data_IF_832910578334
#
_entry.id   IF_832910578334
#
_cell.length_a   1.000
_cell.length_b   1.000
_cell.length_c   1.000
_cell.angle_alpha   90.00
_cell.angle_beta   90.00
_cell.angle_gamma   90.00
#
_symmetry.space_group_name_H-M   'P 1'
#
loop_
_entity.id
_entity.type
_entity.pdbx_description
1 polymer ?
#
# COMPACT_ATOMS: atom_id res chain seq x y z
N UNK A 1 33.50 -64.50 -0.17
CA UNK A 1 32.81 -64.86 0.14
C UNK A 1 31.20 -65.00 0.66
N UNK A 2 30.28 -64.26 -0.24
CA UNK A 2 29.44 -65.36 -1.04
C UNK A 2 28.31 -65.63 0.11
N UNK A 3 26.83 -65.51 -0.29
CA UNK A 3 25.98 -65.66 0.36
C UNK A 3 24.82 -64.57 1.32
N UNK A 4 23.46 -64.59 0.68
CA UNK A 4 22.57 -64.80 -0.39
C UNK A 4 21.58 -64.31 -0.15
N UNK A 5 20.65 -63.81 -0.88
CA UNK A 5 19.35 -63.05 -0.75
C UNK A 5 18.19 -64.12 -0.50
N UNK A 6 17.84 -64.06 0.84
CA UNK A 6 16.46 -64.76 0.71
C UNK A 6 15.14 -64.20 0.71
N UNK A 7 14.80 -64.19 -0.21
CA UNK A 7 12.95 -63.29 -1.08
C UNK A 7 11.99 -64.33 -0.71
N UNK A 8 11.80 -63.73 0.61
CA UNK A 8 10.12 -64.46 1.49
C UNK A 8 8.72 -64.52 0.61
N UNK A 9 8.72 -65.21 -0.82
CA UNK A 9 7.53 -65.09 -0.87
C UNK A 9 6.34 -65.58 -0.38
N UNK A 10 5.34 -64.56 -0.33
CA UNK A 10 4.12 -64.40 -0.10
C UNK A 10 2.69 -65.35 -0.51
N UNK A 11 2.35 -66.32 -0.24
CA UNK A 11 1.99 -67.27 -1.31
C UNK A 11 0.05 -66.35 -1.46
N UNK A 12 -0.14 -65.64 -1.84
CA UNK A 12 -1.60 -64.89 -2.01
C UNK A 12 -2.51 -65.99 -2.29
N UNK A 13 -2.96 -67.12 -1.47
CA UNK A 13 -4.05 -67.64 -2.11
C UNK A 13 -5.54 -66.62 -2.33
N UNK A 14 -5.86 -66.68 -3.78
CA UNK A 14 -6.84 -66.10 -4.65
C UNK A 14 -8.20 -66.71 -3.78
N UNK A 15 -8.94 -66.67 -3.26
CA UNK A 15 -10.16 -66.88 -3.04
C UNK A 15 -10.65 -66.42 -4.23
N UNK A 16 -11.16 -67.45 -5.24
CA UNK A 16 -11.94 -67.05 -6.05
C UNK A 16 -13.58 -67.26 -5.70
N UNK A 17 -14.56 -66.12 -5.37
CA UNK A 17 -16.18 -65.76 -4.98
C UNK A 17 -16.50 -66.34 -6.26
N UNK A 18 -16.98 -67.66 -7.08
CA UNK A 18 -18.42 -67.16 -8.16
C UNK A 18 -19.52 -66.48 -7.74
N UNK A 19 -18.84 -65.32 -8.10
CA UNK A 19 -20.63 -64.60 -7.94
C UNK A 19 -20.70 -65.00 -9.66
N UNK A 20 -22.08 -65.37 -9.99
CA UNK A 20 -22.70 -65.49 -11.63
C UNK A 20 -22.69 -63.97 -11.90
N UNK A 21 -21.96 -63.28 -12.70
CA UNK A 21 -22.41 -62.25 -13.51
C UNK A 21 -23.86 -62.14 -14.23
N UNK A 22 -24.60 -61.11 -13.54
CA UNK A 22 -25.79 -61.03 -13.98
C UNK A 22 -25.67 -60.62 -15.30
N UNK A 23 -26.14 -61.44 -16.81
CA UNK A 23 -26.61 -61.26 -17.77
C UNK A 23 -27.02 -59.69 -17.61
N UNK A 24 -25.86 -59.03 -18.44
CA UNK A 24 -26.81 -57.51 -18.69
C UNK A 24 -27.84 -57.81 -19.94
N UNK A 25 -28.64 -57.68 -19.92
CA UNK A 25 -30.03 -57.52 -20.36
C UNK A 25 -29.67 -56.16 -21.83
N UNK A 26 -29.62 -56.13 -22.64
CA UNK A 26 -29.05 -55.41 -23.71
C UNK A 26 -30.25 -54.22 -23.22
N UNK A 27 -29.31 -52.65 -23.44
CA UNK A 27 -29.94 -51.85 -22.67
C UNK A 27 -30.87 -51.95 -23.28
N UNK A 28 -32.51 -50.93 -23.11
CA UNK A 28 -33.69 -51.20 -24.04
C UNK A 28 -33.39 -50.01 -25.18
N UNK A 29 -33.61 -50.11 -26.39
CA UNK A 29 -33.54 -49.57 -27.72
C UNK A 29 -34.54 -48.02 -27.06
N UNK A 30 -33.74 -46.92 -26.75
CA UNK A 30 -34.48 -45.64 -26.50
C UNK A 30 -34.96 -45.52 -28.04
N UNK A 31 -36.40 -45.62 -28.23
CA UNK A 31 -36.71 -44.61 -29.55
C UNK A 31 -37.70 -43.29 -28.85
N UNK A 32 -36.87 -42.57 -29.33
CA UNK A 32 -37.29 -41.10 -29.17
C UNK A 32 -38.47 -40.35 -30.19
N UNK A 33 -39.79 -40.00 -29.16
CA UNK A 33 -41.06 -40.28 -29.96
C UNK A 33 -40.98 -39.41 -30.87
N UNK A 34 -39.82 -38.28 -30.82
CA UNK A 34 -39.68 -36.53 -32.05
C UNK A 34 -38.05 -36.98 -32.05
N UNK A 35 -37.35 -37.15 -33.37
CA UNK A 35 -36.81 -37.59 -33.63
C UNK A 35 -36.02 -36.20 -33.57
N UNK A 36 -36.58 -35.22 -34.45
CA UNK A 36 -36.33 -33.44 -35.03
C UNK A 36 -36.18 -32.81 -33.71
N UNK A 37 -36.29 -32.86 -32.60
CA UNK A 37 -36.24 -31.80 -31.51
C UNK A 37 -34.65 -32.32 -30.64
N UNK A 38 -33.66 -30.99 -31.29
CA UNK A 38 -32.84 -31.21 -30.41
C UNK A 38 -32.85 -31.37 -29.23
N UNK A 39 -31.64 -32.38 -28.62
CA UNK A 39 -31.70 -32.92 -27.21
C UNK A 39 -31.27 -31.46 -25.99
N UNK A 40 -30.28 -30.71 -26.88
CA UNK A 40 -29.86 -29.36 -26.26
C UNK A 40 -30.03 -27.77 -27.00
N UNK A 41 -30.73 -27.15 -26.25
CA UNK A 41 -30.46 -25.63 -26.87
C UNK A 41 -28.75 -24.91 -26.88
N UNK A 42 -28.45 -25.14 -28.29
CA UNK A 42 -27.00 -24.96 -28.24
C UNK A 42 -27.37 -23.18 -28.21
N UNK A 43 -26.89 -22.34 -27.37
CA UNK A 43 -26.90 -21.13 -26.65
C UNK A 43 -25.30 -20.55 -27.24
N UNK A 44 -25.30 -19.68 -27.88
CA UNK A 44 -23.74 -19.36 -27.84
C UNK A 44 -23.25 -18.93 -26.81
N UNK A 45 -21.84 -19.14 -26.81
CA UNK A 45 -21.15 -18.51 -25.35
C UNK A 45 -20.84 -17.14 -25.03
N UNK A 46 -21.46 -16.22 -23.99
CA UNK A 46 -21.60 -15.10 -23.88
C UNK A 46 -20.18 -14.88 -24.35
N UNK A 47 -19.85 -13.80 -25.22
CA UNK A 47 -18.28 -13.48 -25.93
C UNK A 47 -17.07 -12.35 -24.77
N UNK A 48 -16.59 -13.13 -24.08
CA UNK A 48 -15.82 -12.33 -22.56
C UNK A 48 -15.00 -11.38 -23.54
N UNK A 49 -15.02 -10.93 -24.28
CA UNK A 49 -13.83 -10.04 -25.23
C UNK A 49 -14.86 -8.89 -25.45
N UNK A 50 -16.29 -9.16 -25.22
CA UNK A 50 -17.26 -7.65 -26.12
C UNK A 50 -16.93 -6.18 -25.18
N UNK A 51 -16.93 -6.32 -24.00
CA UNK A 51 -16.59 -5.28 -23.03
C UNK A 51 -14.96 -4.98 -22.83
N UNK A 52 -13.93 -5.41 -23.60
CA UNK A 52 -12.86 -5.66 -22.85
C UNK A 52 -12.50 -3.93 -22.92
N UNK A 53 -12.71 -2.98 -23.84
CA UNK A 53 -12.32 -1.28 -23.41
C UNK A 53 -12.56 -0.79 -22.19
N UNK A 54 -14.41 -1.38 -21.60
CA UNK A 54 -14.81 -0.61 -20.35
C UNK A 54 -14.30 -1.28 -19.17
N UNK A 55 -13.89 -2.67 -19.33
CA UNK A 55 -13.37 -3.22 -18.31
C UNK A 55 -12.21 -2.38 -17.66
N UNK A 56 -11.40 -1.86 -18.73
CA UNK A 56 -10.19 -1.41 -18.69
C UNK A 56 -10.30 0.18 -17.91
N UNK A 57 -11.34 0.78 -18.45
CA UNK A 57 -11.89 1.99 -17.89
C UNK A 57 -12.26 1.85 -16.28
N UNK A 58 -12.94 0.77 -16.27
CA UNK A 58 -13.64 0.88 -14.58
C UNK A 58 -12.27 0.38 -13.82
N UNK A 59 -11.38 -0.41 -14.21
CA UNK A 59 -10.12 -0.84 -13.72
C UNK A 59 -9.12 0.20 -13.52
N UNK A 60 -8.85 1.13 -14.07
CA UNK A 60 -8.32 2.01 -14.53
C UNK A 60 -8.66 3.28 -13.30
N UNK A 61 -10.14 3.68 -13.51
CA UNK A 61 -10.60 4.13 -12.70
C UNK A 61 -11.04 3.59 -10.96
N UNK A 62 -10.85 2.28 -10.98
CA UNK A 62 -10.77 1.71 -9.25
C UNK A 62 -9.29 2.27 -9.15
N UNK A 63 -8.31 1.95 -9.50
CA UNK A 63 -6.74 1.76 -9.38
C UNK A 63 -6.42 3.58 -9.40
N UNK A 64 -6.86 4.40 -9.89
CA UNK A 64 -6.80 5.60 -9.62
C UNK A 64 -7.38 6.22 -8.08
N UNK A 65 -8.74 5.71 -7.87
CA UNK A 65 -9.09 5.98 -6.62
C UNK A 65 -8.65 5.78 -5.52
N UNK A 66 -7.76 4.54 -5.67
CA UNK A 66 -7.20 3.60 -4.74
C UNK A 66 -6.20 4.53 -4.54
N UNK A 67 -4.77 4.75 -5.26
CA UNK A 67 -3.91 5.43 -5.02
C UNK A 67 -4.14 6.87 -4.45
N UNK A 68 -5.58 7.32 -4.68
CA UNK A 68 -5.92 9.28 -4.19
C UNK A 68 -6.46 8.28 -2.54
N UNK A 69 -7.10 7.74 -2.28
CA UNK A 69 -7.03 7.02 -1.14
C UNK A 69 -5.94 7.19 -0.22
N UNK A 70 -4.80 5.86 -0.84
CA UNK A 70 -3.43 6.18 -0.14
C UNK A 70 -2.94 6.80 0.02
N UNK A 71 -2.92 8.08 -1.01
CA UNK A 71 -1.88 9.16 -0.89
C UNK A 71 -2.10 9.83 0.37
N UNK A 72 -4.02 10.43 0.39
CA UNK A 72 -4.17 10.42 1.36
C UNK A 72 -4.06 10.23 3.16
N UNK A 73 -4.37 9.29 3.14
CA UNK A 73 -3.97 8.32 4.18
C UNK A 73 -2.59 8.49 5.03
N UNK A 74 -1.53 8.09 3.60
CA UNK A 74 -0.23 8.33 4.37
C UNK A 74 0.23 9.68 4.34
N UNK A 75 -0.31 10.71 3.55
CA UNK A 75 -0.27 12.36 3.99
C UNK A 75 -0.50 12.54 5.35
N UNK A 76 -1.68 12.14 5.86
CA UNK A 76 -2.58 12.18 7.15
C UNK A 76 -1.67 11.55 8.55
N UNK A 77 -0.87 10.34 8.09
CA UNK A 77 -0.11 10.18 8.64
C UNK A 77 1.18 11.11 9.27
N UNK A 78 1.76 11.19 8.19
CA UNK A 78 2.85 12.40 8.08
C UNK A 78 2.42 13.49 8.85
N UNK A 79 0.73 13.82 8.43
CA UNK A 79 0.74 15.22 9.05
C UNK A 79 0.57 14.69 10.46
N UNK A 80 0.24 14.24 11.35
CA UNK A 80 0.07 13.49 12.69
C UNK A 80 1.26 12.63 13.50
N UNK A 81 2.60 12.88 12.56
CA UNK A 81 3.86 12.61 13.12
C UNK A 81 4.45 13.44 14.16
N UNK A 82 5.20 12.85 15.13
CA UNK A 82 5.26 13.83 16.16
C UNK A 82 6.43 14.51 16.00
N UNK A 83 7.22 14.19 14.76
CA UNK A 83 8.42 15.45 14.22
C UNK A 83 7.83 16.26 13.46
N UNK A 84 6.54 16.32 13.06
CA UNK A 84 5.92 17.30 12.27
C UNK A 84 5.65 18.53 13.48
N UNK A 85 4.34 18.04 14.70
CA UNK A 85 4.36 18.59 15.76
C UNK A 85 5.39 19.29 16.49
N UNK A 86 6.36 18.44 16.44
CA UNK A 86 7.71 19.29 17.37
C UNK A 86 8.31 20.31 16.30
N UNK A 87 7.96 20.08 15.30
CA UNK A 87 9.10 21.14 14.67
C UNK A 87 7.74 22.65 14.49
N UNK A 88 6.76 22.19 14.38
CA UNK A 88 5.58 23.06 14.65
C UNK A 88 5.58 23.72 16.08
N UNK A 89 5.60 23.21 16.94
CA UNK A 89 5.85 24.16 18.38
C UNK A 89 6.66 24.35 18.17
N UNK A 90 8.17 24.09 18.00
CA UNK A 90 9.36 25.09 17.81
C UNK A 90 8.98 26.15 17.06
N UNK A 91 8.72 26.34 15.99
CA UNK A 91 8.37 27.15 15.10
C UNK A 91 7.47 28.34 15.60
N UNK A 92 6.71 27.84 16.61
CA UNK A 92 5.96 28.78 17.08
C UNK A 92 6.28 29.84 17.75
N UNK A 93 7.70 28.67 18.56
CA UNK A 93 8.53 29.82 19.54
C UNK A 93 9.41 30.35 18.93
N UNK A 94 10.26 30.35 18.24
CA UNK A 94 11.45 31.55 17.23
C UNK A 94 10.49 32.87 17.15
N UNK A 95 10.82 33.76 17.44
CA UNK A 95 10.87 34.86 17.28
C UNK A 95 11.32 35.47 16.14
N UNK A 96 12.07 35.46 15.36
CA UNK A 96 12.15 35.43 14.03
C UNK A 96 11.34 35.06 13.24
N UNK A 97 10.48 34.07 13.27
CA UNK A 97 9.13 33.13 12.86
C UNK A 97 8.46 34.36 13.18
N UNK A 98 7.65 34.53 14.36
CA UNK A 98 6.84 35.40 14.78
C UNK A 98 6.30 36.53 14.40
N UNK A 99 7.93 37.08 14.23
CA UNK A 99 7.97 38.78 13.40
C UNK A 99 7.80 38.05 11.94
N UNK A 100 7.60 37.65 11.24
CA UNK A 100 7.24 37.64 10.01
C UNK A 100 5.96 36.84 9.22
N UNK A 101 5.18 35.82 10.36
CA UNK A 101 4.34 34.89 9.87
C UNK A 101 3.24 35.82 10.78
N UNK A 102 3.50 35.68 12.04
CA UNK A 102 3.02 36.47 12.96
C UNK A 102 2.73 35.40 14.33
N UNK A 103 1.62 35.53 15.26
CA UNK A 103 1.37 34.34 16.16
C UNK A 103 0.40 33.41 15.61
N UNK A 104 0.04 32.15 16.27
CA UNK A 104 -0.58 31.16 15.95
C UNK A 104 -0.53 30.55 14.42
N UNK A 105 0.84 30.31 14.47
CA UNK A 105 1.19 29.18 13.15
C UNK A 105 0.90 27.95 13.61
N UNK A 106 0.15 27.53 11.70
CA UNK A 106 -0.44 26.48 11.54
C UNK A 106 -0.09 26.34 10.08
N UNK A 107 -0.71 25.26 10.43
CA UNK A 107 -0.36 24.16 8.70
C UNK A 107 -1.26 25.64 7.46
N UNK A 108 -0.94 25.29 6.00
CA UNK A 108 -1.91 26.44 5.54
C UNK A 108 -2.44 25.49 4.76
N UNK A 109 -3.88 25.53 4.92
CA UNK A 109 -4.97 25.18 4.32
C UNK A 109 -5.60 24.46 4.87
N UNK A 110 -6.88 23.57 4.50
CA UNK A 110 -7.73 22.96 5.24
C UNK A 110 -7.31 21.23 5.56
N UNK A 111 -6.43 21.24 4.40
CA UNK A 111 -5.88 20.05 4.04
C UNK A 111 -4.30 19.47 4.04
N UNK A 112 -3.79 19.86 4.80
CA UNK A 112 -2.17 20.28 4.93
C UNK A 112 -1.48 19.12 3.75
N UNK A 113 -0.54 19.30 3.12
CA UNK A 113 0.20 18.20 2.72
C UNK A 113 1.76 18.04 2.83
N UNK A 114 2.13 17.23 3.45
CA UNK A 114 3.92 17.04 3.45
C UNK A 114 4.39 16.39 2.50
N UNK A 115 5.20 17.25 1.64
CA UNK A 115 6.00 16.42 0.50
C UNK A 115 7.55 15.88 0.90
N UNK A 116 7.77 15.02 0.53
CA UNK A 116 9.23 14.29 0.98
C UNK A 116 9.10 13.60 1.95
N UNK A 117 9.99 13.02 2.21
CA UNK A 117 10.36 11.42 2.67
C UNK A 117 10.02 11.50 4.67
N UNK A 118 9.05 10.61 4.82
CA UNK A 118 9.47 10.66 6.08
C UNK A 118 9.39 9.51 6.75
N UNK A 119 10.61 8.91 7.08
CA UNK A 119 10.65 7.24 7.70
C UNK A 119 11.65 7.42 9.10
N UNK A 120 10.60 7.49 9.78
CA UNK A 120 11.11 7.49 11.42
C UNK A 120 12.04 5.91 11.98
N UNK A 121 11.97 5.11 11.28
CA UNK A 121 12.44 3.72 11.41
C UNK A 121 14.02 3.58 10.84
N UNK A 122 13.92 3.94 9.44
CA UNK A 122 15.07 4.09 8.84
C UNK A 122 16.00 5.62 8.66
N UNK A 123 15.54 6.42 10.03
CA UNK A 123 15.94 7.30 10.66
C UNK A 123 16.34 8.33 9.76
N UNK A 124 15.57 8.57 7.77
CA UNK A 124 15.64 9.58 7.05
C UNK A 124 14.33 10.31 7.04
N UNK A 125 14.39 11.57 7.61
CA UNK A 125 13.46 12.90 7.55
C UNK A 125 14.54 13.81 6.51
N UNK A 126 13.52 13.83 5.16
CA UNK A 126 13.41 15.06 4.27
C UNK A 126 12.45 15.35 3.96
N UNK A 127 11.54 16.32 4.52
CA UNK A 127 10.01 16.76 4.83
C UNK A 127 10.22 18.90 4.29
N UNK A 128 9.10 18.64 3.43
CA UNK A 128 8.64 20.12 3.82
C UNK A 128 7.23 19.82 3.30
N UNK A 129 6.56 20.97 4.44
CA UNK A 129 5.13 21.52 4.38
C UNK A 129 4.83 23.16 4.50
N UNK A 130 3.88 23.49 4.01
CA UNK A 130 3.27 24.67 3.93
C UNK A 130 2.72 25.17 5.58
N UNK A 131 3.50 26.26 6.01
CA UNK A 131 2.58 26.96 7.14
C UNK A 131 2.33 28.04 6.94
N UNK A 132 1.51 28.66 7.75
CA UNK A 132 0.34 30.05 7.68
C UNK A 132 0.73 30.67 8.97
N UNK A 133 0.96 32.23 9.88
CA UNK A 133 0.64 32.42 10.62
C UNK A 133 -1.27 33.69 10.42
N UNK A 134 -0.99 34.27 11.93
CA UNK A 134 -1.84 35.79 11.68
C UNK A 134 -1.67 36.39 10.96
N UNK A 135 -0.70 36.80 10.12
CA UNK A 135 -0.41 37.87 9.40
C UNK A 135 -0.85 37.70 7.78
N UNK A 136 -1.29 35.99 7.58
CA UNK A 136 -2.03 35.74 6.68
C UNK A 136 -1.14 35.74 5.31
N UNK A 137 0.54 35.61 5.96
CA UNK A 137 1.44 35.09 4.69
C UNK A 137 1.97 33.64 4.87
N UNK A 138 1.63 32.98 4.33
CA UNK A 138 2.40 31.55 3.68
C UNK A 138 3.67 31.46 3.71
N UNK A 139 4.34 30.56 4.70
CA UNK A 139 5.78 30.39 4.19
C UNK A 139 6.01 28.48 3.72
N UNK A 140 7.32 28.12 3.61
CA UNK A 140 7.63 27.04 3.17
C UNK A 140 8.69 26.23 4.27
N UNK A 141 8.34 25.35 5.09
CA UNK A 141 9.37 24.81 5.80
C UNK A 141 9.84 23.47 5.55
N UNK A 142 11.67 23.45 5.38
CA UNK A 142 12.16 22.59 5.02
C UNK A 142 12.84 21.80 6.20
N UNK A 143 12.62 20.56 7.00
CA UNK A 143 13.32 20.13 7.63
C UNK A 143 14.07 18.58 7.04
N UNK A 144 15.57 18.76 7.11
CA UNK A 144 16.44 17.21 6.36
C UNK A 144 17.08 16.71 8.26
N UNK A 145 16.64 15.82 8.95
CA UNK A 145 17.47 14.92 9.67
C UNK A 145 17.47 13.74 9.35
N UNK A 146 18.42 13.31 9.80
CA UNK A 146 19.13 11.90 9.47
C UNK A 146 19.90 11.17 10.72
N UNK A 147 19.81 10.42 10.88
CA UNK A 147 20.69 8.78 11.57
C UNK A 147 21.34 8.32 10.82
N UNK A 148 22.95 7.41 11.42
CA UNK A 148 23.39 6.70 11.04
C UNK A 148 23.03 5.20 11.51
N UNK A 149 23.15 5.14 12.55
CA UNK A 149 22.70 3.91 13.32
C UNK A 149 21.23 4.12 14.06
N UNK A 150 20.52 3.26 14.21
CA UNK A 150 19.20 3.00 15.30
C UNK A 150 19.36 3.31 16.67
N UNK A 151 20.33 3.35 17.18
CA UNK A 151 20.58 3.77 18.30
C UNK A 151 21.18 5.06 18.59
N UNK A 152 21.86 5.91 17.37
CA UNK A 152 22.17 7.67 17.21
C UNK A 152 20.68 8.14 17.40
N UNK A 153 21.10 9.55 18.07
CA UNK A 153 20.55 10.78 18.23
C UNK A 153 20.26 11.05 16.57
N UNK A 154 19.07 11.82 16.54
CA UNK A 154 18.56 12.56 15.00
C UNK A 154 19.18 13.35 14.68
N UNK A 155 20.14 13.83 14.20
CA UNK A 155 20.95 15.48 13.47
C UNK A 155 20.58 16.01 12.74
N UNK A 156 19.98 17.30 13.11
CA UNK A 156 19.49 17.55 12.34
C UNK A 156 20.79 18.48 11.15
N UNK A 157 20.08 18.11 9.86
CA UNK A 157 21.57 18.98 8.67
C UNK A 157 20.77 20.58 8.54
N UNK A 158 19.07 20.13 7.93
CA UNK A 158 18.82 21.25 7.53
C UNK A 158 17.56 21.78 8.19
N UNK A 159 17.37 23.09 8.47
CA UNK A 159 16.02 23.27 9.32
C UNK A 159 15.91 25.13 8.91
N UNK A 160 14.56 25.12 7.78
CA UNK A 160 14.92 26.72 7.21
C UNK A 160 13.08 26.95 6.95
N UNK A 161 13.20 27.88 6.95
CA UNK A 161 11.94 28.70 6.57
C UNK A 161 11.88 29.54 4.93
N UNK A 162 11.26 29.57 4.41
CA UNK A 162 11.28 30.28 3.26
C UNK A 162 9.82 30.98 2.83
N UNK A 163 9.91 32.62 2.74
CA UNK A 163 9.00 33.09 3.02
C UNK A 163 9.40 34.14 1.81
N UNK A 164 8.29 34.59 0.40
CA UNK A 164 8.23 35.53 -0.19
C UNK A 164 9.65 36.26 -0.35
N UNK A 165 10.70 35.19 -0.71
CA UNK A 165 12.09 35.83 -0.86
C UNK A 165 13.17 35.89 0.20
N UNK A 166 12.82 35.68 1.10
CA UNK A 166 13.26 35.55 2.35
C UNK A 166 13.74 33.88 3.32
N UNK A 167 14.90 33.32 3.18
CA UNK A 167 15.09 32.47 3.98
C UNK A 167 15.60 32.56 5.08
N UNK A 168 14.86 32.20 6.10
CA UNK A 168 15.46 31.83 7.32
C UNK A 168 16.23 30.59 7.29
N UNK A 169 17.24 30.45 8.58
CA UNK A 169 18.07 29.16 8.85
C UNK A 169 17.57 29.52 10.29
N UNK A 170 17.19 28.24 10.97
CA UNK A 170 16.03 28.05 12.22
C UNK A 170 17.69 27.30 12.81
N UNK A 171 18.22 26.63 12.55
CA UNK A 171 19.34 25.95 13.07
C UNK A 171 20.59 27.16 14.10
N UNK A 172 20.67 28.14 13.53
CA UNK A 172 21.52 29.40 14.27
C UNK A 172 20.85 29.86 15.13
N UNK A 173 19.67 29.67 15.15
CA UNK A 173 18.78 30.92 16.37
C UNK A 173 18.59 29.74 17.74
N UNK A 174 18.49 28.64 17.15
CA UNK A 174 18.17 27.09 18.64
C UNK A 174 19.12 26.52 18.57
N UNK A 175 20.23 26.42 19.75
CA UNK A 175 21.22 25.92 19.88
C UNK A 175 21.18 24.27 20.20
N UNK A 176 19.93 23.87 19.59
CA UNK A 176 19.39 22.39 19.71
C UNK A 176 19.47 21.68 18.43
N UNK A 177 20.44 21.00 18.24
CA UNK A 177 20.94 20.41 17.01
C UNK A 177 20.19 19.04 16.95
N UNK A 178 19.16 18.45 17.91
CA UNK A 178 18.76 17.10 18.14
C UNK A 178 17.56 17.01 18.44
N UNK A 179 16.58 16.34 17.66
CA UNK A 179 14.99 15.60 17.44
C UNK A 179 14.56 15.34 18.84
#
# INVERSE_FOLDING_TARGET
MMLSRVVRIVSRRAFRSNIPLLMATAPPKLVLKDKDRPLRVERDLPNPYKDRNRRRVEFLGFSVAIIAALALIFNYEKTESPIVSNTLYHLRRSPAITDLLGENIEFDGIMPWVFGELNQVAGKVNIKFYIKGSKGVSGVVKLVAGREARQDEFLIQEWSLTTKDKKIDLLSENEIRTL
#
